data_IF_673046245538
#
_entry.id   IF_673046245538
#
_cell.length_a   1.000
_cell.length_b   1.000
_cell.length_c   1.000
_cell.angle_alpha   90.00
_cell.angle_beta   90.00
_cell.angle_gamma   90.00
#
_symmetry.space_group_name_H-M   'P 1'
#
loop_
_entity.id
_entity.type
_entity.pdbx_description
1 polymer ?
#
# COMPACT_ATOMS: atom_id res chain seq x y z
N UNK A 1 22.78 -6.63 -4.53
CA UNK A 1 23.42 -7.10 -3.38
C UNK A 1 22.15 -6.07 -2.18
N UNK A 2 21.36 -6.67 -1.53
CA UNK A 2 19.84 -6.01 -0.72
C UNK A 2 19.62 -4.84 -0.97
N UNK A 3 18.14 -4.53 -1.05
CA UNK A 3 17.33 -3.55 -1.11
C UNK A 3 16.38 -4.02 -0.05
N UNK A 4 16.42 -5.23 0.24
CA UNK A 4 14.68 -5.50 0.99
C UNK A 4 15.00 -5.38 3.16
N UNK A 5 16.20 -5.12 3.23
CA UNK A 5 16.31 -4.75 4.57
C UNK A 5 16.37 -3.24 4.93
N UNK A 6 17.02 -2.90 4.25
CA UNK A 6 16.75 -0.96 3.76
C UNK A 6 15.36 -0.33 3.38
N UNK A 7 14.74 -1.05 2.73
CA UNK A 7 12.93 -0.91 2.83
C UNK A 7 12.25 -1.44 3.96
N UNK A 8 12.76 -2.36 4.01
CA UNK A 8 11.68 -3.01 5.64
C UNK A 8 12.11 -1.77 6.89
N UNK A 9 12.84 -1.12 6.74
CA UNK A 9 13.40 0.29 7.46
C UNK A 9 13.07 1.01 7.36
N UNK A 10 13.07 1.51 6.39
CA UNK A 10 12.42 2.57 5.42
C UNK A 10 10.51 2.90 5.92
N UNK A 11 10.45 1.76 5.25
CA UNK A 11 8.90 1.30 5.51
C UNK A 11 8.56 1.45 6.91
N UNK A 12 9.46 0.95 8.34
CA UNK A 12 9.14 0.88 9.46
C UNK A 12 9.70 2.42 9.86
N UNK A 13 10.12 3.73 9.13
CA UNK A 13 10.00 4.78 9.61
C UNK A 13 9.00 5.74 9.09
N UNK A 14 8.61 5.21 8.34
CA UNK A 14 7.27 5.94 7.02
C UNK A 14 6.07 5.57 8.31
N UNK A 15 5.50 4.65 9.20
CA UNK A 15 4.62 4.15 10.14
C UNK A 15 4.23 5.42 11.20
N UNK A 16 5.09 6.51 11.03
CA UNK A 16 5.32 7.28 12.17
C UNK A 16 4.75 8.69 11.80
N UNK A 17 4.59 9.09 10.86
CA UNK A 17 4.22 10.14 10.20
C UNK A 17 3.10 10.99 9.24
N UNK A 18 2.25 10.00 9.22
CA UNK A 18 1.47 10.67 8.48
C UNK A 18 0.27 11.51 9.53
N UNK A 19 0.23 12.94 9.57
CA UNK A 19 -0.54 13.44 10.15
C UNK A 19 -1.97 13.82 9.88
N UNK A 20 -2.79 13.41 11.10
CA UNK A 20 -4.14 14.28 11.50
C UNK A 20 -5.22 13.51 11.00
N UNK A 21 -5.17 12.56 9.94
CA UNK A 21 -7.09 12.03 9.07
C UNK A 21 -6.67 10.26 8.76
N UNK A 22 -5.47 9.94 8.48
CA UNK A 22 -5.16 8.98 7.79
C UNK A 22 -4.24 8.11 7.83
N UNK A 23 -4.20 6.79 8.66
CA UNK A 23 -2.95 6.03 8.08
C UNK A 23 -2.67 5.57 7.36
N UNK A 24 -1.68 5.82 6.38
CA UNK A 24 -1.06 4.71 5.12
C UNK A 24 -0.35 4.08 5.52
N UNK A 25 -0.07 2.71 4.77
CA UNK A 25 1.02 1.78 4.86
C UNK A 25 1.20 1.07 3.28
N UNK A 26 2.60 0.69 2.54
CA UNK A 26 3.15 -0.20 1.90
C UNK A 26 3.71 -0.73 2.49
N UNK A 27 3.28 -2.14 1.92
CA UNK A 27 3.98 -3.94 2.75
C UNK A 27 3.75 -4.63 2.02
N UNK A 28 5.44 -5.78 1.83
CA UNK A 28 5.01 -6.61 1.30
C UNK A 28 4.26 -8.00 1.70
N UNK A 29 3.30 -8.82 0.61
CA UNK A 29 2.84 -10.24 1.49
C UNK A 29 3.72 -10.28 2.81
N UNK A 30 5.16 -10.77 2.61
CA UNK A 30 5.64 -11.83 4.10
C UNK A 30 6.37 -10.53 4.73
N UNK A 31 5.66 -9.59 5.11
CA UNK A 31 6.14 -8.89 5.93
C UNK A 31 5.15 -9.15 7.20
N UNK A 32 5.83 -9.77 8.36
CA UNK A 32 5.41 -10.01 9.56
C UNK A 32 4.72 -8.76 10.50
N UNK A 33 5.12 -7.25 9.79
CA UNK A 33 4.88 -6.26 10.42
C UNK A 33 3.20 -5.87 10.39
N UNK A 34 2.64 -7.05 9.83
CA UNK A 34 0.62 -6.94 9.24
C UNK A 34 0.49 -8.03 10.73
N UNK A 35 1.19 -9.02 11.40
CA UNK A 35 0.50 -9.15 12.48
C UNK A 35 0.56 -8.89 13.37
N UNK A 36 0.77 -7.58 13.27
CA UNK A 36 0.75 -6.56 14.64
C UNK A 36 -0.17 -5.63 14.26
N UNK A 37 -1.21 -5.54 13.13
CA UNK A 37 -2.42 -4.74 12.93
C UNK A 37 -3.13 -5.94 12.51
N UNK A 38 -4.80 -6.40 13.30
CA UNK A 38 -5.34 -7.17 12.83
C UNK A 38 -6.28 -6.78 11.87
N UNK A 39 -6.77 -5.33 12.27
CA UNK A 39 -7.18 -4.33 10.94
C UNK A 39 -6.72 -4.60 10.32
N UNK A 40 -5.29 -4.57 9.66
CA UNK A 40 -5.18 -4.44 8.16
C UNK A 40 -4.66 -6.26 7.70
N UNK A 41 -4.60 -7.17 8.30
CA UNK A 41 -4.47 -8.73 8.53
C UNK A 41 -6.03 -8.79 7.07
N UNK A 42 -7.33 -8.47 8.48
CA UNK A 42 -8.46 -8.92 7.98
C UNK A 42 -9.06 -7.83 6.86
N UNK A 43 -8.14 -6.80 6.46
CA UNK A 43 -9.12 -5.80 5.20
C UNK A 43 -7.97 -7.19 3.79
N UNK A 44 -6.86 -7.10 4.08
CA UNK A 44 -6.25 -8.06 3.14
C UNK A 44 -6.39 -9.35 2.94
N UNK A 45 -7.29 -10.11 4.00
CA UNK A 45 -8.38 -11.15 3.84
C UNK A 45 -9.56 -10.83 2.73
N UNK A 46 -10.07 -10.12 3.48
CA UNK A 46 -11.34 -9.70 2.69
C UNK A 46 -11.14 -8.79 1.27
N UNK A 47 -9.76 -8.50 0.91
CA UNK A 47 -9.21 -7.82 -0.29
C UNK A 47 -9.58 -9.24 -1.41
N UNK A 48 -8.66 -10.48 -0.65
CA UNK A 48 -8.11 -11.56 -1.69
C UNK A 48 -9.42 -12.20 -1.80
N UNK A 49 -10.34 -12.34 -0.93
CA UNK A 49 -11.77 -13.80 -1.09
C UNK A 49 -12.57 -12.25 -2.10
N UNK A 50 -12.44 -11.02 -2.36
CA UNK A 50 -13.38 -10.80 -2.91
C UNK A 50 -12.69 -10.19 -4.51
N UNK A 51 -11.34 -10.61 -4.96
CA UNK A 51 -10.81 -10.57 -6.54
C UNK A 51 -11.75 -10.84 -7.23
N UNK A 52 -12.34 -11.90 -7.14
CA UNK A 52 -13.36 -12.37 -8.52
C UNK A 52 -14.18 -11.38 -8.61
N UNK A 53 -15.22 -10.66 -7.75
CA UNK A 53 -16.01 -10.23 -7.72
C UNK A 53 -15.62 -8.58 -7.96
N UNK A 54 -14.51 -8.21 -7.67
CA UNK A 54 -14.58 -6.85 -7.54
C UNK A 54 -13.57 -6.34 -8.47
N UNK A 55 -13.09 -7.57 -9.56
CA UNK A 55 -11.92 -7.39 -10.54
C UNK A 55 -10.83 -6.62 -10.05
N UNK A 56 -10.20 -6.04 -9.23
CA UNK A 56 -9.22 -5.26 -8.67
C UNK A 56 -8.26 -5.20 -10.15
N UNK A 57 -7.34 -4.04 -10.17
CA UNK A 57 -6.37 -4.13 -11.28
C UNK A 57 -4.96 -3.74 -10.04
N UNK A 58 -3.78 -3.41 -11.00
CA UNK A 58 -2.76 -2.57 -10.68
C UNK A 58 -2.58 -1.61 -11.00
N UNK A 59 -2.79 -0.70 -10.01
CA UNK A 59 -2.87 1.08 -10.24
C UNK A 59 -2.08 1.61 -11.31
N UNK A 60 -0.37 1.00 -11.05
CA UNK A 60 0.09 1.85 -12.34
C UNK A 60 0.32 0.82 -13.54
N UNK A 61 -0.14 -0.83 -14.42
CA UNK A 61 -0.28 -1.29 -15.50
C UNK A 61 -1.41 -1.45 -15.79
N UNK A 62 -2.54 -1.35 -14.54
CA UNK A 62 -4.01 -2.22 -15.15
C UNK A 62 -3.75 -3.51 -15.08
N UNK A 63 -3.30 -4.02 -14.87
CA UNK A 63 -3.17 -5.87 -15.38
C UNK A 63 -4.39 -6.26 -13.64
N UNK A 64 -5.11 -7.10 -14.30
CA UNK A 64 -5.81 -7.62 -13.48
C UNK A 64 -6.11 -8.67 -12.69
N UNK A 65 -5.88 -8.45 -11.51
CA UNK A 65 -6.09 -9.54 -10.42
C UNK A 65 -6.65 -10.87 -10.54
N UNK A 66 -7.63 -10.72 -11.06
CA UNK A 66 -9.03 -11.30 -11.54
C UNK A 66 -8.03 -12.89 -12.49
N UNK A 67 -7.11 -12.32 -13.07
CA UNK A 67 -6.65 -12.87 -14.35
C UNK A 67 -5.34 -13.44 -13.81
N UNK A 68 -3.89 -12.86 -14.48
CA UNK A 68 -2.97 -13.61 -13.90
C UNK A 68 -1.93 -12.83 -12.95
N UNK A 69 -2.55 -11.17 -12.78
CA UNK A 69 -1.23 -10.34 -12.33
C UNK A 69 -1.21 -10.99 -10.25
N UNK A 70 -0.04 -11.11 -10.21
CA UNK A 70 0.49 -11.51 -8.60
C UNK A 70 0.68 -10.34 -8.13
N UNK A 71 -0.13 -10.67 -6.74
CA UNK A 71 0.06 -9.14 -5.89
C UNK A 71 1.77 -9.45 -5.49
N UNK A 72 2.02 -8.46 -5.48
CA UNK A 72 3.59 -8.37 -4.36
C UNK A 72 3.91 -7.15 -3.50
N UNK A 73 2.68 -5.93 -3.67
CA UNK A 73 3.05 -5.12 -2.40
C UNK A 73 1.13 -4.37 -2.38
N UNK A 74 1.17 -4.08 -1.08
CA UNK A 74 -0.46 -3.92 -0.37
C UNK A 74 0.07 -2.49 -0.40
N UNK A 75 -0.95 -1.35 -0.55
CA UNK A 75 -1.41 -0.46 -0.23
C UNK A 75 -2.47 -0.38 0.87
N UNK A 76 -2.16 0.24 2.07
CA UNK A 76 -3.53 0.53 2.98
C UNK A 76 -3.60 1.54 3.15
N UNK A 77 -4.98 2.21 3.45
CA UNK A 77 -5.02 3.57 4.34
C UNK A 77 -6.23 2.90 4.79
N UNK A 78 -6.29 4.05 6.32
CA UNK A 78 -7.50 3.78 7.28
C UNK A 78 -7.17 4.74 8.53
N UNK A 79 -8.12 5.42 8.96
CA UNK A 79 -8.51 6.31 9.68
C UNK A 79 -7.49 6.33 11.23
N UNK A 80 -6.71 7.54 11.29
CA UNK A 80 -5.27 7.90 12.11
C UNK A 80 -6.29 7.49 13.99
N UNK A 81 -7.59 7.45 14.21
CA UNK A 81 -8.63 7.51 15.27
C UNK A 81 -9.30 6.95 14.71
N UNK A 82 -9.27 5.97 16.12
CA UNK A 82 -10.16 4.49 16.04
C UNK A 82 -10.39 4.14 14.73
N UNK A 83 -9.51 3.27 14.09
CA UNK A 83 -9.88 2.74 12.87
C UNK A 83 -10.17 1.86 12.92
N UNK A 84 -11.49 1.65 12.12
CA UNK A 84 -12.66 0.36 12.14
C UNK A 84 -12.28 -0.33 10.57
N UNK A 85 -12.30 0.49 9.90
CA UNK A 85 -11.61 -0.09 8.09
C UNK A 85 -10.31 0.34 7.74
N UNK A 86 -10.09 -0.05 6.55
CA UNK A 86 -8.87 -0.25 5.42
C UNK A 86 -9.70 -0.02 4.38
N UNK A 87 -8.87 0.26 3.64
CA UNK A 87 -9.43 0.11 1.99
C UNK A 87 -7.78 -0.51 1.55
N UNK A 88 -7.28 -1.52 0.75
CA UNK A 88 -6.39 -2.24 0.35
C UNK A 88 -6.46 -1.56 -1.02
N UNK A 89 -5.22 -1.47 -1.80
CA UNK A 89 -4.72 -1.56 -2.96
C UNK A 89 -3.95 -2.50 -3.59
N UNK A 90 -2.85 -2.61 -4.85
CA UNK A 90 -1.82 -3.73 -4.76
C UNK A 90 -1.17 -3.52 -6.09
N UNK A 91 0.20 -3.46 -6.14
CA UNK A 91 0.83 -3.66 -7.29
C UNK A 91 1.41 -4.75 -7.14
N UNK A 92 1.23 -5.67 -8.69
CA UNK A 92 1.66 -6.54 -9.28
C UNK A 92 3.28 -6.67 -9.30
N UNK A 93 3.65 -7.81 -9.20
CA UNK A 93 4.94 -8.13 -8.81
C UNK A 93 5.97 -7.24 -10.41
N UNK A 94 5.53 -7.40 -11.75
CA UNK A 94 5.70 -7.19 -12.58
C UNK A 94 6.35 -5.19 -12.35
N UNK A 95 5.40 -4.25 -11.49
CA UNK A 95 5.53 -3.21 -11.03
C UNK A 95 6.50 -2.95 -10.25
N UNK A 96 6.02 -4.03 -9.19
CA UNK A 96 7.23 -3.13 -7.80
C UNK A 96 8.60 -3.95 -8.31
N UNK A 97 9.16 -4.49 -8.99
CA UNK A 97 10.43 -4.67 -9.02
C UNK A 97 11.11 -3.83 -10.70
N UNK A 98 9.96 -3.29 -11.75
CA UNK A 98 10.26 -2.98 -12.31
C UNK A 98 10.45 -1.20 -12.64
N UNK A 99 9.45 -0.52 -11.67
CA UNK A 99 8.98 0.31 -11.84
C UNK A 99 10.24 0.80 -10.80
N UNK A 100 10.65 2.32 -10.95
CA UNK A 100 11.63 3.19 -10.03
C UNK A 100 10.26 3.43 -8.94
N UNK A 101 10.98 3.43 -7.39
CA UNK A 101 10.56 3.91 -6.46
C UNK A 101 9.41 5.32 -6.93
N UNK A 102 9.86 6.37 -7.46
CA UNK A 102 9.23 7.59 -7.78
C UNK A 102 7.74 7.23 -8.54
N UNK A 103 7.54 6.59 -9.37
CA UNK A 103 6.37 6.20 -9.77
C UNK A 103 5.71 5.25 -9.42
N UNK A 104 5.88 4.42 -8.35
CA UNK A 104 5.12 3.78 -7.32
C UNK A 104 4.53 4.42 -6.81
N UNK A 105 5.31 5.84 -5.70
CA UNK A 105 4.98 6.83 -5.09
C UNK A 105 3.93 7.67 -5.66
N UNK A 106 4.11 8.25 -7.23
CA UNK A 106 3.06 8.59 -7.92
C UNK A 106 1.93 7.90 -7.85
N UNK A 107 1.77 6.43 -8.34
CA UNK A 107 0.52 5.99 -8.27
C UNK A 107 -0.13 5.67 -7.36
N UNK A 108 0.63 5.40 -6.06
CA UNK A 108 0.49 5.20 -4.64
C UNK A 108 -0.41 6.43 -4.26
N UNK A 109 -0.33 7.93 -4.64
CA UNK A 109 -0.40 9.07 -4.20
C UNK A 109 -1.85 9.01 -5.13
N UNK A 110 -2.09 8.51 -6.74
CA UNK A 110 -3.50 8.56 -7.06
C UNK A 110 -4.36 7.57 -6.88
N UNK A 111 -3.67 6.85 -6.33
CA UNK A 111 -5.20 5.93 -5.69
C UNK A 111 -5.56 6.12 -3.97
N UNK A 112 -4.13 7.27 -3.64
CA UNK A 112 -5.18 7.66 -2.19
C UNK A 112 -6.00 9.14 -2.19
N UNK A 113 -5.94 9.50 -3.93
CA UNK A 113 -6.65 10.86 -3.78
C UNK A 113 -7.67 10.05 -4.20
N UNK A 114 -7.84 9.32 -4.48
CA UNK A 114 -9.64 8.85 -5.08
C UNK A 114 -10.14 8.00 -3.38
N UNK A 115 -9.44 7.59 -2.64
CA UNK A 115 -10.15 7.08 -1.50
C UNK A 115 -10.31 8.75 -0.21
N UNK A 116 -8.98 9.67 -0.73
CA UNK A 116 -9.01 10.95 0.36
C UNK A 116 -8.87 12.13 -0.47
N UNK A 117 -10.11 12.80 -0.58
CA UNK A 117 -9.79 13.65 -1.17
C UNK A 117 -8.06 14.78 -1.03
N UNK A 118 -7.63 14.96 -1.54
CA UNK A 118 -6.34 15.66 -1.12
C UNK A 118 -5.50 14.70 -0.56
N UNK A 119 -5.35 13.71 -0.69
CA UNK A 119 -4.55 12.53 0.07
C UNK A 119 -2.90 12.65 -0.67
N UNK A 120 -2.22 12.26 -0.06
CA UNK A 120 -0.72 12.65 -0.82
C UNK A 120 0.00 11.05 -0.51
N UNK A 121 1.07 10.49 -1.33
CA UNK A 121 1.89 9.57 -0.39
C UNK A 121 3.18 10.61 -0.41
N UNK A 122 2.81 10.41 0.82
CA UNK A 122 4.50 11.56 1.51
C UNK A 122 5.66 10.70 1.71
N UNK A 123 6.39 10.36 0.54
CA UNK A 123 7.92 10.39 0.34
C UNK A 123 8.40 10.38 1.65
N UNK A 124 9.03 9.48 2.56
CA UNK A 124 9.97 10.05 3.57
C UNK A 124 10.92 11.12 3.44
N UNK A 125 11.52 11.48 2.18
CA UNK A 125 12.07 12.44 1.96
C UNK A 125 11.43 14.40 1.86
N UNK A 126 10.51 14.52 1.85
CA UNK A 126 9.52 15.58 1.69
C UNK A 126 9.09 16.04 3.48
N UNK A 127 9.03 15.27 4.20
CA UNK A 127 8.85 15.84 5.67
C UNK A 127 10.14 16.21 6.44
N UNK A 128 10.73 16.84 5.94
CA UNK A 128 12.15 17.35 6.55
C UNK A 128 12.39 19.04 6.55
N UNK A 129 11.71 19.48 5.57
CA UNK A 129 11.73 21.15 5.91
C UNK A 129 10.23 21.47 6.91
#
# INVERSE_FOLDING_TARGET
MSNRHQRRADLRAFRRKASGAVLTYLVSPDDSALDHYPLLGNALAFWRSTIQQRQPFCPACRASFAEEAQPAAFLFATAAIAPTSASVSAFCMACWNDLPPAMIEREATRVLQQVIPGGRFLDPCEARR
#
